data_IF_996929508861
#
_entry.id   IF_996929508861
#
_cell.length_a   1.000
_cell.length_b   1.000
_cell.length_c   1.000
_cell.angle_alpha   90.00
_cell.angle_beta   90.00
_cell.angle_gamma   90.00
#
_symmetry.space_group_name_H-M   'P 1'
#
loop_
_entity.id
_entity.type
_entity.pdbx_description
1 polymer ?
#
# COMPACT_ATOMS: atom_id res chain seq x y z
N UNK A 1 10.97 4.52 4.21
CA UNK A 1 11.05 3.99 5.53
C UNK A 1 12.45 3.54 6.38
N UNK A 2 12.90 4.84 6.61
CA UNK A 2 13.85 4.56 7.89
C UNK A 2 13.86 4.20 9.22
N UNK A 3 14.37 3.18 9.37
CA UNK A 3 13.84 2.62 10.46
C UNK A 3 15.55 2.25 11.81
N UNK A 4 15.51 2.41 12.92
CA UNK A 4 16.13 1.69 13.93
C UNK A 4 16.42 0.17 14.00
N UNK A 5 15.03 -0.34 14.30
CA UNK A 5 15.13 -1.95 13.93
C UNK A 5 14.59 -2.54 13.12
N UNK A 6 15.69 -3.55 13.14
CA UNK A 6 14.93 -4.28 11.65
C UNK A 6 14.39 -4.93 12.08
N UNK A 7 13.55 -4.78 11.23
CA UNK A 7 12.59 -5.71 10.76
C UNK A 7 12.22 -7.49 10.07
N UNK A 8 11.63 -8.32 10.40
CA UNK A 8 11.55 -9.72 10.34
C UNK A 8 11.76 -9.63 8.62
N UNK A 9 10.28 -9.10 8.09
CA UNK A 9 10.28 -8.99 6.69
C UNK A 9 10.00 -7.84 5.85
N UNK A 10 10.44 -7.75 4.68
CA UNK A 10 9.81 -6.22 4.20
C UNK A 10 9.05 -6.67 2.81
N UNK A 11 8.18 -6.44 2.33
CA UNK A 11 7.29 -6.38 1.46
C UNK A 11 7.13 -4.80 0.56
N UNK A 12 7.75 -5.06 -0.95
CA UNK A 12 7.32 -4.06 -1.47
C UNK A 12 6.13 -4.26 -2.45
N UNK A 13 5.26 -3.09 -2.10
CA UNK A 13 3.67 -3.06 -3.12
C UNK A 13 2.78 -4.26 -2.55
N UNK A 14 1.78 -4.39 -3.43
CA UNK A 14 0.74 -5.06 -2.77
C UNK A 14 0.21 -6.37 -3.41
N UNK A 15 1.58 -6.87 -4.43
CA UNK A 15 1.41 -7.69 -4.90
C UNK A 15 0.38 -7.93 -6.09
N UNK A 16 -0.16 -6.64 -6.97
CA UNK A 16 -0.74 -6.62 -7.91
C UNK A 16 -0.21 -5.39 -8.73
N UNK A 17 0.27 -5.91 -9.70
CA UNK A 17 1.25 -5.29 -11.08
C UNK A 17 1.21 -4.04 -11.67
N UNK A 18 -0.61 -3.76 -12.07
CA UNK A 18 -1.01 -2.25 -11.58
C UNK A 18 -1.06 -1.24 -10.63
N UNK A 19 -0.63 -1.74 -9.72
CA UNK A 19 -0.70 -1.04 -8.31
C UNK A 19 0.93 -0.98 -7.64
N UNK A 20 1.63 -1.79 -8.33
CA UNK A 20 3.19 -2.26 -7.76
C UNK A 20 4.05 -1.37 -8.55
N UNK A 21 3.82 -0.61 -9.70
CA UNK A 21 4.38 0.25 -10.61
C UNK A 21 5.38 1.90 -10.08
N UNK A 22 4.31 2.35 -8.75
CA UNK A 22 4.86 3.79 -8.49
C UNK A 22 5.26 3.54 -7.58
N UNK A 23 5.97 2.37 -6.63
CA UNK A 23 6.24 2.23 -5.21
C UNK A 23 5.94 2.82 -4.21
N UNK A 24 3.96 2.40 -4.27
CA UNK A 24 3.50 3.33 -3.38
C UNK A 24 3.09 2.47 -1.93
N UNK A 25 3.61 1.22 -1.95
CA UNK A 25 3.74 0.44 -0.46
C UNK A 25 4.57 -0.29 -0.19
N UNK A 26 5.09 -0.09 1.27
CA UNK A 26 5.97 -0.49 2.07
C UNK A 26 5.52 -1.29 3.56
N UNK A 27 5.36 -2.42 3.12
CA UNK A 27 4.91 -3.04 4.71
C UNK A 27 6.44 -3.74 5.26
N UNK A 28 6.51 -3.30 6.50
CA UNK A 28 7.23 -4.10 7.38
C UNK A 28 6.97 -4.76 7.99
N UNK A 29 7.05 -6.04 8.41
CA UNK A 29 6.97 -7.09 10.16
C UNK A 29 7.76 -6.79 11.19
N UNK A 30 7.30 -6.68 12.10
CA UNK A 30 7.64 -6.63 13.25
C UNK A 30 6.93 -7.89 14.32
N UNK A 31 7.59 -8.47 15.27
CA UNK A 31 7.08 -9.48 16.41
C UNK A 31 5.43 -9.16 16.78
N UNK A 32 4.88 -8.04 16.77
CA UNK A 32 3.53 -7.68 16.96
C UNK A 32 2.99 -6.93 16.43
N UNK A 33 3.16 -6.64 15.45
CA UNK A 33 2.22 -5.60 14.40
C UNK A 33 2.89 -5.23 13.43
N UNK A 34 2.26 -4.66 12.11
CA UNK A 34 2.92 -4.50 11.25
C UNK A 34 3.26 -3.13 10.78
N UNK A 35 4.04 -2.38 9.97
CA UNK A 35 4.21 -0.99 9.46
C UNK A 35 3.80 -1.04 8.08
N UNK A 36 2.73 -0.19 7.31
CA UNK A 36 2.49 -0.22 6.12
C UNK A 36 2.90 1.33 6.03
N UNK A 37 3.54 1.44 5.65
CA UNK A 37 3.61 2.93 4.65
C UNK A 37 3.16 2.78 3.80
N UNK A 38 2.10 4.42 2.94
CA UNK A 38 1.54 4.25 2.09
C UNK A 38 1.52 5.88 1.31
N UNK A 39 2.11 5.92 0.12
CA UNK A 39 1.35 7.28 -0.43
C UNK A 39 0.33 6.46 -1.59
N UNK A 40 -0.93 6.93 -1.17
CA UNK A 40 -2.05 7.22 -1.83
C UNK A 40 -1.77 7.86 -2.94
N UNK A 41 -2.71 7.74 -4.18
CA UNK A 41 -3.03 7.68 -5.63
C UNK A 41 -3.98 9.20 -5.41
N UNK A 42 -3.25 10.38 -6.15
CA UNK A 42 -4.60 11.39 -6.22
C UNK A 42 -5.65 11.05 -7.41
N UNK A 43 -6.82 11.29 -7.10
CA UNK A 43 -8.03 11.11 -8.38
C UNK A 43 -7.68 12.98 -9.37
N UNK A 44 -6.48 13.83 -9.04
CA UNK A 44 -5.95 14.58 -9.86
C UNK A 44 -7.07 15.80 -10.11
N UNK A 45 -6.32 16.74 -11.07
CA UNK A 45 -7.93 17.81 -11.03
C UNK A 45 -8.75 17.58 -11.92
N UNK A 46 -10.14 17.83 -11.44
CA UNK A 46 -11.46 17.06 -12.00
C UNK A 46 -11.23 16.13 -12.08
N UNK A 47 -11.20 15.54 -10.91
CA UNK A 47 -11.02 13.94 -10.79
C UNK A 47 -11.24 13.25 -12.10
N UNK A 48 -9.93 13.52 -12.31
CA UNK A 48 -9.42 12.78 -14.32
C UNK A 48 -9.46 11.14 -13.38
N UNK A 49 -8.84 10.50 -12.62
CA UNK A 49 -7.92 9.53 -12.10
C UNK A 49 -8.82 9.00 -10.76
N UNK A 50 -10.30 9.34 -10.65
CA UNK A 50 -11.15 9.06 -9.31
C UNK A 50 -11.55 7.42 -9.29
N UNK A 51 -11.78 6.76 -10.75
CA UNK A 51 -12.03 5.46 -11.05
C UNK A 51 -11.03 4.55 -10.48
N UNK A 52 -9.37 5.17 -11.37
CA UNK A 52 -8.13 4.44 -10.50
C UNK A 52 -8.15 4.21 -8.82
N UNK A 53 -8.66 5.63 -8.45
CA UNK A 53 -8.66 5.45 -7.51
C UNK A 53 -9.77 4.80 -6.41
N UNK A 54 -10.68 4.44 -6.86
CA UNK A 54 -11.78 3.94 -6.17
C UNK A 54 -10.80 2.38 -6.14
N UNK A 55 -10.64 1.88 -7.01
CA UNK A 55 -10.09 0.44 -7.25
C UNK A 55 -8.98 0.11 -6.72
N UNK A 56 -7.94 1.27 -6.54
CA UNK A 56 -7.09 1.24 -5.66
C UNK A 56 -7.43 0.85 -4.10
N UNK A 57 -7.88 1.73 -3.57
CA UNK A 57 -8.66 1.86 -2.21
C UNK A 57 -8.92 0.36 -2.13
N UNK A 58 -10.19 -0.08 -2.47
CA UNK A 58 -10.66 -1.56 -2.54
C UNK A 58 -9.54 -2.74 -2.27
N UNK A 59 -8.35 -2.37 -3.43
CA UNK A 59 -7.74 -3.20 -3.25
C UNK A 59 -6.40 -3.11 -1.93
N UNK A 60 -6.43 -1.53 -1.43
CA UNK A 60 -5.98 -1.49 -0.49
C UNK A 60 -6.07 -1.90 1.32
N UNK A 61 -7.69 -1.83 0.83
CA UNK A 61 -8.10 -2.08 1.84
C UNK A 61 -8.56 -3.70 2.20
N UNK A 62 -8.55 -4.83 1.04
CA UNK A 62 -8.29 -5.94 1.35
C UNK A 62 -6.93 -6.69 1.93
N UNK A 63 -5.59 -5.39 1.37
CA UNK A 63 -4.54 -5.85 1.73
C UNK A 63 -4.32 -6.05 2.99
N UNK A 64 -4.90 -4.37 3.38
CA UNK A 64 -5.00 -4.66 5.25
C UNK A 64 -5.97 -5.40 5.87
N UNK A 65 -7.26 -5.83 5.28
CA UNK A 65 -7.64 -6.92 5.97
C UNK A 65 -8.29 -7.92 5.02
N UNK A 66 -7.37 -8.65 4.80
CA UNK A 66 -7.68 -10.50 4.13
C UNK A 66 -8.78 -10.99 4.36
N UNK A 67 -9.36 -10.90 5.63
CA UNK A 67 -10.74 -11.81 6.16
C UNK A 67 -11.36 -10.61 6.32
N UNK A 68 -12.32 -10.73 5.06
CA UNK A 68 -13.90 -9.67 5.45
C UNK A 68 -14.82 -10.86 5.62
#
# INVERSE_FOLDING_TARGET
IFTKEKPISVKMGLGIEEHDNEGRVITLEYDKFFLVNVYTPNSQQKLARLEYRMSWEDVFRNYLHPFH
#
